data_IF_307872809844
#
_entry.id   IF_307872809844
#
_cell.length_a   1.000
_cell.length_b   1.000
_cell.length_c   1.000
_cell.angle_alpha   90.00
_cell.angle_beta   90.00
_cell.angle_gamma   90.00
#
_symmetry.space_group_name_H-M   'P 1'
#
loop_
_entity.id
_entity.type
_entity.pdbx_description
1 polymer ?
#
# COMPACT_ATOMS: atom_id res chain seq x y z
N UNK A 1 5.75 4.40 -7.03
CA UNK A 1 4.14 5.44 -8.11
C UNK A 1 4.29 6.54 -8.45
N UNK A 2 4.64 7.58 -7.78
CA UNK A 2 5.15 8.94 -7.89
C UNK A 2 5.73 9.02 -9.16
N UNK A 3 6.62 8.23 -9.51
CA UNK A 3 7.45 8.90 -11.20
C UNK A 3 6.86 8.12 -12.35
N UNK A 4 6.12 7.05 -12.41
CA UNK A 4 5.08 6.60 -12.91
C UNK A 4 3.97 8.15 -13.50
N UNK A 5 3.09 8.45 -12.44
CA UNK A 5 2.52 9.80 -12.50
C UNK A 5 2.98 10.92 -12.99
N UNK A 6 4.28 11.11 -12.90
CA UNK A 6 5.06 12.12 -13.49
C UNK A 6 5.02 11.95 -15.16
N UNK A 7 5.80 10.75 -15.26
CA UNK A 7 6.07 10.64 -16.56
C UNK A 7 4.25 10.87 -17.11
N UNK A 8 3.44 10.25 -16.70
CA UNK A 8 1.93 10.03 -17.28
C UNK A 8 1.49 11.80 -17.28
N UNK A 9 2.52 12.52 -17.04
CA UNK A 9 1.93 14.01 -17.57
C UNK A 9 1.21 14.81 -16.37
N UNK A 10 1.13 14.00 -15.16
CA UNK A 10 0.55 15.38 -13.80
C UNK A 10 1.75 15.51 -13.26
N UNK A 11 1.81 17.19 -12.93
CA UNK A 11 2.14 17.67 -11.87
C UNK A 11 3.01 17.38 -10.73
N UNK A 12 3.93 17.28 -10.19
CA UNK A 12 4.73 16.35 -9.24
C UNK A 12 4.31 17.11 -7.99
N UNK A 13 3.96 18.69 -8.02
CA UNK A 13 3.46 19.06 -6.48
C UNK A 13 1.78 18.45 -6.29
N UNK A 14 1.19 17.98 -7.38
CA UNK A 14 -0.13 17.39 -7.06
C UNK A 14 -0.27 15.71 -7.27
N UNK A 15 0.67 15.43 -6.72
CA UNK A 15 0.83 13.92 -6.68
C UNK A 15 1.06 13.39 -4.83
N UNK A 16 -0.20 12.86 -4.62
CA UNK A 16 0.22 11.94 -3.21
C UNK A 16 0.02 11.01 -3.42
N UNK A 17 1.13 9.93 -2.47
CA UNK A 17 1.42 8.86 -2.79
C UNK A 17 1.01 8.16 -1.21
N UNK A 18 0.26 6.85 -1.16
CA UNK A 18 0.19 6.19 -0.38
C UNK A 18 0.15 4.87 -0.39
N UNK A 19 0.42 4.61 1.20
CA UNK A 19 0.51 2.72 1.15
C UNK A 19 0.23 2.33 2.75
N UNK A 20 -0.41 0.79 1.97
CA UNK A 20 -0.95 0.59 3.41
C UNK A 20 -0.17 -1.11 3.42
N UNK A 21 0.46 -1.46 4.63
CA UNK A 21 0.63 -2.94 4.17
C UNK A 21 0.69 -3.36 5.71
N UNK A 22 1.11 -4.66 6.00
CA UNK A 22 1.39 -5.10 7.33
C UNK A 22 1.53 -6.76 6.84
N UNK A 23 3.48 -6.85 7.69
CA UNK A 23 3.81 -7.78 6.73
C UNK A 23 3.49 -9.15 8.20
N UNK A 24 3.05 -8.91 8.97
CA UNK A 24 2.63 -9.96 9.90
C UNK A 24 0.98 -10.63 9.20
N UNK A 25 0.51 -9.93 8.80
CA UNK A 25 -0.94 -9.91 8.39
C UNK A 25 -0.87 -11.09 6.80
N UNK A 26 0.75 -10.09 6.42
CA UNK A 26 0.74 -10.96 4.46
C UNK A 26 1.65 -12.49 5.05
N UNK A 27 2.67 -12.60 6.18
CA UNK A 27 2.89 -13.97 6.33
C UNK A 27 2.05 -14.77 6.80
N UNK A 28 0.21 -14.05 7.48
CA UNK A 28 -0.42 -15.07 7.92
C UNK A 28 -1.36 -15.78 6.58
N UNK A 29 -1.15 -14.77 5.74
CA UNK A 29 -1.83 -15.10 4.54
C UNK A 29 -1.02 -16.16 3.65
N UNK A 30 0.42 -16.48 3.82
CA UNK A 30 1.57 -17.51 2.79
C UNK A 30 1.51 -18.42 3.37
N UNK A 31 0.87 -19.66 2.79
CA UNK A 31 1.57 -21.20 3.58
C UNK A 31 0.64 -22.03 4.64
N UNK A 32 -0.60 -21.27 4.36
CA UNK A 32 -1.83 -21.87 5.58
C UNK A 32 -2.88 -21.92 5.22
N UNK A 33 -3.62 -23.33 5.27
CA UNK A 33 -4.74 -23.88 4.96
C UNK A 33 -5.78 -22.84 4.98
N UNK A 34 -5.96 -21.79 6.04
CA UNK A 34 -6.81 -20.64 6.24
C UNK A 34 -6.03 -19.62 5.95
N UNK A 35 -6.99 -18.79 5.38
CA UNK A 35 -6.06 -17.56 4.50
C UNK A 35 -6.94 -16.28 5.58
N UNK A 36 -6.85 -16.18 7.06
CA UNK A 36 -7.15 -15.38 7.88
C UNK A 36 -6.18 -15.04 8.55
N UNK A 37 -5.80 -13.45 8.73
CA UNK A 37 -4.69 -12.75 9.98
C UNK A 37 -5.36 -13.45 11.35
N UNK A 38 -6.62 -13.39 11.37
CA UNK A 38 -7.48 -13.29 12.66
C UNK A 38 -8.02 -12.14 13.49
N UNK A 39 -8.73 -12.42 14.23
CA UNK A 39 -9.31 -10.90 15.06
C UNK A 39 -8.74 -10.17 15.97
N UNK A 40 -8.65 -9.22 16.17
CA UNK A 40 -7.59 -9.04 17.83
C UNK A 40 -6.61 -8.59 17.51
N UNK A 41 -5.67 -8.87 16.48
CA UNK A 41 -4.38 -8.73 15.80
C UNK A 41 -4.10 -7.09 15.44
N UNK A 42 -3.01 -6.69 15.26
CA UNK A 42 -2.70 -5.78 14.87
C UNK A 42 -2.68 -5.06 13.75
N UNK A 43 -3.16 -4.60 13.06
CA UNK A 43 -3.48 -4.12 11.71
C UNK A 43 -2.94 -2.86 11.46
N UNK A 44 -1.97 -2.18 12.24
CA UNK A 44 -1.21 -0.90 12.15
C UNK A 44 -0.47 -1.31 10.93
N UNK A 45 0.09 0.03 10.18
CA UNK A 45 0.30 0.07 8.71
C UNK A 45 1.97 -0.02 9.04
N UNK A 46 2.33 -0.82 8.67
CA UNK A 46 3.93 -1.07 8.25
C UNK A 46 4.34 -0.88 6.91
N UNK A 47 5.23 0.89 6.79
CA UNK A 47 5.85 1.56 6.09
C UNK A 47 6.32 0.91 5.24
N UNK A 48 7.47 0.10 5.96
CA UNK A 48 8.71 -0.43 5.49
C UNK A 48 8.33 -2.20 4.60
N UNK A 49 6.87 -2.77 4.72
CA UNK A 49 6.32 -3.34 3.78
C UNK A 49 4.76 -3.09 3.41
N UNK A 50 4.68 -1.87 2.25
CA UNK A 50 3.13 -1.87 1.42
C UNK A 50 2.79 -2.85 1.07
N UNK A 51 1.95 -3.59 1.42
CA UNK A 51 1.44 -4.66 0.32
C UNK A 51 0.45 -4.00 -0.70
N UNK A 52 -0.37 -2.82 -0.32
CA UNK A 52 -1.06 -2.19 -1.55
C UNK A 52 -0.44 -0.21 -1.52
N UNK A 53 -0.03 0.13 -2.85
CA UNK A 53 0.14 1.15 -2.96
C UNK A 53 -0.56 1.71 -4.09
N UNK A 54 -0.51 3.19 -3.70
CA UNK A 54 -1.87 4.14 -4.75
C UNK A 54 -1.23 5.50 -4.58
N UNK A 55 -1.92 6.08 -5.63
CA UNK A 55 -1.95 7.45 -5.86
C UNK A 55 -2.91 8.17 -6.03
N UNK A 56 -3.18 9.25 -5.53
CA UNK A 56 -4.32 10.36 -6.16
C UNK A 56 -3.33 11.45 -7.21
N UNK A 57 -3.94 11.46 -8.07
CA UNK A 57 -2.92 12.95 -8.71
C UNK A 57 -3.98 14.12 -9.35
N UNK A 58 -4.03 15.15 -9.87
CA UNK A 58 -4.84 15.78 -9.71
C UNK A 58 -4.53 16.98 -11.36
N UNK A 59 -4.90 16.72 -12.41
CA UNK A 59 -4.95 17.22 -13.65
C UNK A 59 -5.56 18.56 -13.37
N UNK A 60 -4.71 19.86 -13.64
CA UNK A 60 -4.77 21.26 -13.75
C UNK A 60 -5.82 21.36 -15.11
#
# INVERSE_FOLDING_TARGET
LKQVMVEGGFPESAIEVFGWGNRACAKAHIGGPVRAYGLWRDLSNDEEYPLMVWAFARRA
#
